data_IF_519140719823
#
_entry.id   IF_519140719823
#
_cell.length_a   1.000
_cell.length_b   1.000
_cell.length_c   1.000
_cell.angle_alpha   90.00
_cell.angle_beta   90.00
_cell.angle_gamma   90.00
#
_symmetry.space_group_name_H-M   'P 1'
#
loop_
_entity.id
_entity.type
_entity.pdbx_description
1 polymer ?
#
# COMPACT_ATOMS: atom_id res chain seq x y z
N UNK A 1 10.28 64.35 63.67
CA UNK A 1 11.35 64.71 63.93
C UNK A 1 12.38 63.41 64.96
N UNK A 2 11.82 61.98 64.81
CA UNK A 2 12.30 61.05 65.55
C UNK A 2 13.84 60.13 65.06
N UNK A 3 13.29 60.07 63.67
CA UNK A 3 13.89 59.61 62.64
C UNK A 3 15.46 59.90 62.53
N UNK A 4 15.51 61.35 62.17
CA UNK A 4 17.09 61.75 61.98
C UNK A 4 17.98 61.14 63.42
N UNK A 5 17.27 61.63 64.80
CA UNK A 5 18.29 61.29 65.95
C UNK A 5 18.30 59.62 66.09
N UNK A 6 17.67 58.70 65.22
CA UNK A 6 17.68 56.97 65.32
C UNK A 6 18.59 56.74 64.49
N UNK A 7 18.85 57.45 63.24
CA UNK A 7 20.02 57.74 61.64
C UNK A 7 21.70 58.07 63.02
N UNK A 8 21.60 59.14 63.48
CA UNK A 8 22.40 59.68 64.18
C UNK A 8 23.10 58.47 65.37
N UNK A 9 22.00 58.03 66.09
CA UNK A 9 22.33 56.89 66.90
C UNK A 9 23.16 55.63 66.00
N UNK A 10 22.37 55.14 65.49
CA UNK A 10 22.81 53.99 64.48
C UNK A 10 24.56 54.21 64.35
N UNK A 11 24.55 55.54 63.39
CA UNK A 11 25.91 56.35 62.72
C UNK A 11 26.71 56.25 63.95
N UNK A 12 26.39 56.46 65.43
CA UNK A 12 27.80 56.67 66.45
C UNK A 12 27.87 55.38 67.29
N UNK A 13 26.41 54.46 66.78
CA UNK A 13 27.05 52.46 67.58
C UNK A 13 27.75 52.14 65.88
N UNK A 14 27.32 52.54 64.88
CA UNK A 14 28.36 52.19 64.08
C UNK A 14 29.58 52.70 63.76
N UNK A 15 30.04 53.83 64.04
CA UNK A 15 31.42 54.53 64.57
C UNK A 15 32.26 53.56 65.74
N UNK A 16 31.28 53.28 66.66
CA UNK A 16 31.82 52.96 67.78
C UNK A 16 32.16 51.12 68.00
N UNK A 17 31.33 50.64 67.03
CA UNK A 17 31.54 49.15 66.49
C UNK A 17 32.86 49.10 65.75
N UNK A 18 32.89 50.19 64.91
CA UNK A 18 34.19 50.10 63.67
C UNK A 18 35.48 50.55 64.66
N UNK A 19 35.11 51.28 65.91
CA UNK A 19 36.29 51.74 66.70
C UNK A 19 36.90 50.66 68.20
N UNK A 20 36.11 50.17 68.40
CA UNK A 20 35.92 48.94 69.30
C UNK A 20 37.10 47.90 68.86
N UNK A 21 38.34 48.10 68.97
CA UNK A 21 39.54 46.92 68.55
C UNK A 21 38.93 45.77 68.80
N UNK A 22 38.35 45.13 68.63
CA UNK A 22 38.18 43.54 68.92
C UNK A 22 39.90 43.10 69.29
N UNK A 23 39.43 42.54 70.16
CA UNK A 23 40.77 41.89 70.79
C UNK A 23 41.82 40.80 70.60
N UNK A 24 40.80 40.62 69.30
CA UNK A 24 41.16 39.28 68.54
C UNK A 24 41.21 38.89 67.56
N UNK A 25 41.70 39.52 66.74
CA UNK A 25 41.54 39.71 65.16
C UNK A 25 42.65 38.42 64.93
N UNK A 26 41.74 37.41 64.18
CA UNK A 26 42.81 36.64 63.26
C UNK A 26 43.12 36.94 62.24
N UNK A 27 44.66 36.77 61.95
CA UNK A 27 44.94 37.20 60.62
C UNK A 27 44.24 36.19 59.81
N UNK A 28 44.19 36.69 58.54
CA UNK A 28 44.05 35.75 57.74
C UNK A 28 45.18 34.39 57.52
N UNK A 29 46.80 34.37 57.69
CA UNK A 29 47.22 33.57 57.76
C UNK A 29 46.86 32.52 58.61
N UNK A 30 46.22 33.09 60.06
CA UNK A 30 46.11 32.04 61.34
C UNK A 30 44.56 31.74 61.32
N UNK A 31 43.76 32.36 59.96
CA UNK A 31 42.81 31.89 59.85
C UNK A 31 42.89 30.60 58.47
N UNK A 32 44.27 30.34 57.62
CA UNK A 32 44.18 29.53 56.74
C UNK A 32 44.89 28.51 57.90
N UNK A 33 45.52 28.51 58.90
CA UNK A 33 46.26 27.70 59.26
C UNK A 33 45.55 27.11 60.45
N UNK A 34 44.80 27.54 60.95
CA UNK A 34 43.64 27.25 61.77
C UNK A 34 42.43 26.15 60.93
N UNK A 35 41.87 26.66 59.74
CA UNK A 35 41.16 25.63 58.50
C UNK A 35 41.78 24.92 58.20
N UNK A 36 43.54 24.69 57.70
CA UNK A 36 43.89 23.77 57.68
C UNK A 36 44.51 22.70 58.61
N UNK A 37 45.15 22.92 60.01
CA UNK A 37 44.11 22.19 61.12
C UNK A 37 43.16 21.28 61.32
N UNK A 38 42.27 21.88 60.90
CA UNK A 38 40.58 21.71 60.91
C UNK A 38 40.59 20.80 59.95
N UNK A 39 40.69 20.82 58.73
CA UNK A 39 41.29 19.55 57.50
C UNK A 39 41.63 18.32 58.23
N UNK A 40 42.93 18.55 58.49
CA UNK A 40 44.11 17.53 58.67
C UNK A 40 43.28 16.75 59.96
N UNK A 41 42.85 16.98 61.05
CA UNK A 41 41.82 16.24 61.65
C UNK A 41 40.44 16.05 61.10
N UNK A 42 40.30 16.23 59.77
CA UNK A 42 38.70 15.60 59.70
C UNK A 42 37.39 16.13 60.10
N UNK A 43 37.80 17.38 60.96
CA UNK A 43 36.88 17.57 61.91
C UNK A 43 35.66 18.68 60.46
N UNK A 44 36.04 19.02 59.59
CA UNK A 44 35.96 19.59 58.45
C UNK A 44 35.70 19.16 57.04
N UNK A 45 35.03 19.02 55.91
CA UNK A 45 35.12 19.06 54.88
C UNK A 45 35.44 19.98 53.52
N UNK A 46 36.40 20.64 52.83
CA UNK A 46 35.82 22.10 52.59
C UNK A 46 36.29 21.77 51.14
N UNK A 47 35.98 22.38 49.85
CA UNK A 47 36.13 22.79 48.68
C UNK A 47 36.67 23.86 48.51
N UNK A 48 37.51 24.11 47.49
CA UNK A 48 38.33 25.19 47.26
C UNK A 48 37.84 25.57 46.24
N UNK A 49 37.41 26.90 45.68
CA UNK A 49 36.84 27.81 44.42
C UNK A 49 38.20 27.84 43.72
N UNK A 50 38.30 27.68 42.07
CA UNK A 50 39.07 27.47 41.57
C UNK A 50 40.00 29.16 40.88
N UNK A 51 39.64 30.36 41.85
CA UNK A 51 40.44 31.16 42.26
C UNK A 51 41.88 31.30 43.57
N UNK A 52 40.79 30.07 44.24
CA UNK A 52 41.60 30.10 45.76
C UNK A 52 40.94 30.85 46.79
N UNK A 53 39.99 31.50 46.56
CA UNK A 53 39.89 32.98 47.76
C UNK A 53 38.75 32.28 48.76
N UNK A 54 37.86 31.39 48.35
CA UNK A 54 36.50 31.34 49.09
C UNK A 54 36.80 29.68 48.80
N UNK A 55 36.19 29.47 50.39
CA UNK A 55 36.26 27.78 50.77
C UNK A 55 34.64 27.71 51.14
N UNK A 56 34.06 26.60 50.08
CA UNK A 56 32.91 26.41 50.16
C UNK A 56 32.81 25.06 51.65
N UNK A 57 31.83 25.00 51.90
CA UNK A 57 31.38 23.18 52.49
C UNK A 57 30.53 22.62 51.60
N UNK A 58 30.13 21.18 51.41
CA UNK A 58 29.45 20.74 50.37
C UNK A 58 28.31 21.17 50.39
N UNK A 59 27.37 20.97 52.32
CA UNK A 59 26.11 21.88 52.03
C UNK A 59 26.21 22.80 51.57
N UNK A 60 26.85 23.97 51.45
CA UNK A 60 26.61 25.16 50.99
C UNK A 60 26.62 25.26 49.22
N UNK A 61 27.67 24.02 49.17
CA UNK A 61 27.64 24.05 47.40
C UNK A 61 26.52 23.79 46.88
N UNK A 62 25.48 22.84 47.54
CA UNK A 62 24.35 21.98 47.57
C UNK A 62 23.43 23.12 47.10
N UNK A 63 23.30 23.71 47.94
CA UNK A 63 22.22 25.45 47.84
C UNK A 63 22.81 26.20 46.99
N UNK A 64 23.42 26.44 46.67
CA UNK A 64 23.83 26.97 45.39
C UNK A 64 23.78 26.75 44.03
N UNK A 65 23.90 25.16 44.32
CA UNK A 65 23.65 24.79 42.68
C UNK A 65 22.33 24.10 43.09
N UNK A 66 21.22 24.25 43.82
CA UNK A 66 19.53 24.55 44.02
C UNK A 66 19.11 25.58 43.63
N UNK A 67 19.63 26.62 44.21
CA UNK A 67 19.81 28.62 43.71
C UNK A 67 20.06 28.74 42.35
N UNK A 68 20.59 27.87 41.51
CA UNK A 68 21.76 28.57 40.47
C UNK A 68 20.49 28.19 39.32
N UNK A 69 20.38 26.35 39.62
CA UNK A 69 19.38 26.02 39.00
C UNK A 69 18.12 26.53 38.71
N UNK A 70 17.55 27.48 40.00
CA UNK A 70 16.35 27.69 40.25
C UNK A 70 16.17 28.85 39.41
N UNK A 71 17.01 29.82 39.53
CA UNK A 71 17.30 30.95 38.92
C UNK A 71 17.00 30.97 37.28
N UNK A 72 18.04 29.87 36.68
CA UNK A 72 18.04 29.53 35.02
C UNK A 72 17.19 28.45 34.75
N UNK A 73 15.55 28.48 35.84
CA UNK A 73 14.32 28.24 34.92
C UNK A 73 14.39 26.64 35.55
N UNK A 74 15.56 26.20 36.08
CA UNK A 74 14.89 24.51 36.29
C UNK A 74 15.90 23.69 35.41
N UNK A 75 16.88 24.50 34.44
CA UNK A 75 17.59 23.38 33.46
C UNK A 75 19.42 23.92 33.35
N UNK A 76 19.98 23.55 33.30
CA UNK A 76 21.36 23.70 33.28
C UNK A 76 22.22 22.57 33.11
N UNK A 77 23.23 23.41 32.52
CA UNK A 77 24.53 22.15 32.01
C UNK A 77 25.48 22.46 33.64
N UNK A 78 26.15 21.44 34.04
CA UNK A 78 26.95 21.35 34.64
C UNK A 78 28.60 21.96 34.49
N UNK A 79 28.76 22.23 33.28
CA UNK A 79 30.12 23.02 32.81
C UNK A 79 29.72 24.67 33.02
N UNK A 80 28.05 25.34 33.19
CA UNK A 80 27.99 26.69 33.19
C UNK A 80 27.65 26.82 34.50
N UNK A 81 27.06 25.90 35.32
CA UNK A 81 27.49 25.51 36.73
C UNK A 81 28.85 26.01 37.47
N UNK A 82 29.09 25.06 36.90
CA UNK A 82 30.63 25.05 37.31
C UNK A 82 31.35 26.60 36.94
N UNK A 83 31.10 26.98 36.09
CA UNK A 83 31.47 28.19 36.01
C UNK A 83 31.09 29.81 36.35
N UNK A 84 29.57 29.41 36.54
CA UNK A 84 28.59 29.85 37.27
C UNK A 84 29.52 29.71 39.10
N UNK A 85 29.27 28.68 39.79
CA UNK A 85 29.54 28.70 41.44
C UNK A 85 31.39 29.09 41.59
N UNK A 86 32.36 29.07 39.92
CA UNK A 86 33.23 29.01 40.48
C UNK A 86 34.24 27.87 41.00
N UNK A 87 33.49 26.49 40.74
CA UNK A 87 33.75 24.84 41.75
C UNK A 87 34.44 24.39 40.74
N UNK A 88 35.04 23.28 40.56
CA UNK A 88 36.07 22.59 39.80
C UNK A 88 34.62 21.50 39.10
N UNK A 89 34.29 21.40 38.26
CA UNK A 89 33.60 20.18 37.51
C UNK A 89 33.31 18.98 38.14
N UNK A 90 34.36 18.26 39.03
CA UNK A 90 34.15 16.78 39.42
C UNK A 90 33.53 17.56 40.69
N UNK A 91 33.66 18.12 42.01
CA UNK A 91 32.83 18.80 42.88
C UNK A 91 31.64 18.77 42.36
N UNK A 92 31.04 20.02 41.41
CA UNK A 92 29.85 20.06 40.85
C UNK A 92 28.88 18.72 40.55
N UNK A 93 29.80 17.73 39.90
CA UNK A 93 29.15 16.85 38.81
C UNK A 93 28.96 15.74 40.29
N UNK A 94 30.24 15.51 40.99
CA UNK A 94 29.24 14.42 42.48
C UNK A 94 28.26 14.93 43.09
N UNK A 95 28.28 16.46 43.52
CA UNK A 95 27.25 16.65 44.30
C UNK A 95 25.76 16.67 43.43
N UNK A 96 25.96 16.81 42.02
CA UNK A 96 24.75 16.87 41.07
C UNK A 96 23.78 15.39 41.35
N UNK A 97 25.23 14.19 40.81
CA UNK A 97 24.47 13.13 41.22
C UNK A 97 24.05 12.92 42.66
N UNK A 98 24.71 13.13 43.64
CA UNK A 98 23.94 13.29 44.73
C UNK A 98 22.75 13.45 45.48
N UNK A 99 22.56 14.93 44.17
CA UNK A 99 20.99 15.56 44.61
C UNK A 99 19.87 14.98 43.88
N UNK A 100 20.35 14.14 42.40
CA UNK A 100 19.69 13.60 41.93
C UNK A 100 19.12 12.29 42.87
N UNK A 101 20.33 11.83 43.01
CA UNK A 101 20.16 10.25 43.86
C UNK A 101 19.21 10.27 45.35
N UNK A 102 19.56 11.47 45.87
CA UNK A 102 18.42 11.97 47.37
C UNK A 102 17.07 12.37 46.70
N UNK A 103 17.02 12.83 45.85
CA UNK A 103 15.61 13.59 45.53
C UNK A 103 15.11 12.98 44.10
N UNK A 104 15.36 12.32 43.36
CA UNK A 104 15.27 11.57 41.83
C UNK A 104 13.32 11.89 41.36
N UNK A 105 12.98 12.51 42.56
CA UNK A 105 11.51 13.24 41.99
C UNK A 105 11.52 14.33 41.01
N UNK A 106 12.40 15.28 42.23
CA UNK A 106 12.67 16.59 41.76
C UNK A 106 13.69 17.15 41.28
N UNK A 107 14.62 16.47 41.26
CA UNK A 107 16.19 16.70 40.60
C UNK A 107 16.55 15.15 39.47
N UNK A 108 16.62 15.08 38.12
CA UNK A 108 17.37 14.25 37.13
C UNK A 108 18.45 14.62 36.47
N UNK A 109 19.59 13.74 36.40
CA UNK A 109 20.81 14.57 35.68
C UNK A 109 20.84 13.88 34.01
N UNK A 110 21.23 14.40 33.45
CA UNK A 110 20.75 14.13 31.86
C UNK A 110 22.11 14.32 31.19
N UNK A 111 22.71 13.79 30.58
CA UNK A 111 24.17 14.26 29.45
C UNK A 111 24.89 15.37 30.23
N UNK A 112 25.20 15.19 31.39
CA UNK A 112 25.78 16.08 31.90
C UNK A 112 24.98 17.76 32.43
N UNK A 113 23.73 17.49 32.20
CA UNK A 113 22.31 18.84 32.54
C UNK A 113 21.43 18.08 34.04
N UNK A 114 21.58 19.12 35.03
CA UNK A 114 20.41 19.17 35.70
C UNK A 114 18.91 19.82 35.44
N UNK A 115 17.98 18.90 35.71
CA UNK A 115 16.85 19.08 35.43
C UNK A 115 15.79 19.16 36.66
N UNK A 116 15.09 20.39 37.11
CA UNK A 116 14.33 20.33 38.13
C UNK A 116 13.29 20.48 38.05
N UNK A 117 12.43 19.57 38.77
CA UNK A 117 10.49 19.33 38.51
C UNK A 117 10.23 20.58 38.15
N UNK A 118 10.12 22.29 38.34
CA UNK A 118 9.82 23.19 37.77
C UNK A 118 9.97 23.37 36.39
N UNK A 119 11.02 22.72 35.51
CA UNK A 119 11.23 22.82 34.32
C UNK A 119 9.83 21.76 33.59
N UNK A 120 9.52 20.46 34.18
CA UNK A 120 8.78 19.73 33.55
C UNK A 120 7.12 20.20 33.58
N UNK A 121 6.86 21.45 34.70
CA UNK A 121 5.38 22.50 34.55
C UNK A 121 5.86 23.00 32.86
N UNK A 122 7.07 23.46 32.92
CA UNK A 122 7.41 24.89 31.66
C UNK A 122 7.28 23.57 30.49
N UNK A 123 7.28 22.48 30.51
CA UNK A 123 7.22 21.38 29.52
C UNK A 123 6.20 21.01 29.06
N UNK A 124 4.95 21.27 29.93
CA UNK A 124 3.67 20.72 30.41
C UNK A 124 3.02 21.56 29.14
N UNK A 125 3.39 23.05 29.78
CA UNK A 125 2.64 24.23 28.90
C UNK A 125 3.29 24.17 27.66
N UNK A 126 4.10 24.30 27.25
CA UNK A 126 5.11 23.71 25.82
C UNK A 126 4.40 22.60 24.70
N UNK A 127 4.45 21.60 25.42
CA UNK A 127 3.93 20.42 25.19
C UNK A 127 2.10 20.78 24.53
N UNK A 128 1.27 21.43 25.70
CA UNK A 128 0.13 21.70 25.29
C UNK A 128 0.13 22.88 24.39
N UNK A 129 0.89 23.97 24.71
CA UNK A 129 1.09 25.08 23.61
C UNK A 129 0.68 24.31 21.79
N UNK A 130 2.29 23.60 21.64
CA UNK A 130 2.34 23.01 20.29
C UNK A 130 1.12 21.71 20.32
N UNK A 131 0.28 21.13 20.75
CA UNK A 131 -0.71 20.37 20.37
C UNK A 131 -1.51 21.16 20.23
N UNK A 132 -2.20 22.11 21.15
CA UNK A 132 -3.29 23.26 20.48
C UNK A 132 -2.79 23.90 19.19
N UNK A 133 -1.64 24.81 18.54
CA UNK A 133 -1.65 25.45 17.89
C UNK A 133 -1.21 24.35 16.45
N UNK A 134 -0.49 23.07 16.46
CA UNK A 134 -0.09 22.09 15.22
C UNK A 134 -1.11 21.10 15.31
N UNK A 135 -1.92 20.70 16.27
CA UNK A 135 -2.39 19.83 16.40
C UNK A 135 -1.52 17.82 16.28
N UNK A 136 -0.53 18.17 16.14
CA UNK A 136 0.53 17.40 16.14
C UNK A 136 1.71 17.58 17.24
N UNK A 137 2.42 16.30 17.86
CA UNK A 137 3.65 16.42 18.71
C UNK A 137 4.66 15.38 18.39
N UNK A 138 5.34 15.57 17.63
CA UNK A 138 6.41 14.42 16.93
C UNK A 138 7.88 14.25 18.14
N UNK A 139 7.73 13.57 19.12
CA UNK A 139 8.68 13.66 20.00
C UNK A 139 10.54 13.68 18.95
N UNK A 140 10.82 13.55 17.88
CA UNK A 140 12.04 13.96 17.27
C UNK A 140 11.87 15.16 17.27
N UNK A 141 11.17 15.69 16.67
CA UNK A 141 10.98 17.57 16.42
C UNK A 141 10.52 18.15 17.79
N UNK A 142 10.36 17.73 18.37
CA UNK A 142 10.35 18.00 20.10
C UNK A 142 11.95 18.35 20.37
N UNK A 143 12.47 17.29 20.12
CA UNK A 143 13.59 16.75 20.65
C UNK A 143 14.40 17.71 20.16
N UNK A 144 14.65 17.82 18.72
CA UNK A 144 15.65 18.99 18.11
C UNK A 144 15.46 20.50 18.65
N UNK A 145 14.04 20.69 18.91
CA UNK A 145 13.29 22.07 19.68
C UNK A 145 14.14 22.60 21.17
N UNK A 146 14.21 20.94 21.69
CA UNK A 146 14.47 21.23 23.18
C UNK A 146 16.04 20.91 23.57
N UNK A 147 16.25 20.43 22.96
CA UNK A 147 18.55 19.55 23.23
C UNK A 147 18.20 18.91 24.07
N UNK A 148 17.34 18.16 24.23
CA UNK A 148 17.20 16.67 24.87
C UNK A 148 17.11 15.36 24.11
N UNK A 149 17.31 14.18 24.97
CA UNK A 149 17.63 12.99 24.34
C UNK A 149 16.09 12.51 24.06
N UNK A 150 15.74 12.09 22.91
CA UNK A 150 14.45 11.55 22.39
C UNK A 150 13.61 10.35 23.46
N UNK A 151 15.14 9.40 23.96
CA UNK A 151 14.07 8.83 25.27
C UNK A 151 14.10 9.30 25.89
N UNK A 152 14.60 10.42 26.92
CA UNK A 152 14.34 10.90 27.96
C UNK A 152 13.17 11.70 27.71
N UNK A 153 12.58 12.59 26.45
CA UNK A 153 11.19 13.02 26.25
C UNK A 153 10.60 12.23 25.86
N UNK A 154 10.77 10.82 25.67
CA UNK A 154 9.65 9.76 25.24
C UNK A 154 9.13 9.31 26.57
N UNK A 155 10.19 9.31 27.45
CA UNK A 155 9.48 8.96 29.27
C UNK A 155 8.66 9.83 29.45
N UNK A 156 8.88 11.38 29.31
CA UNK A 156 7.86 12.53 29.75
C UNK A 156 7.10 12.66 29.47
N UNK A 157 6.93 12.45 27.90
CA UNK A 157 5.93 13.43 27.27
C UNK A 157 4.85 11.66 27.78
N UNK A 158 4.87 10.54 27.72
CA UNK A 158 3.84 9.78 28.29
C UNK A 158 3.46 9.87 29.65
N UNK A 159 4.18 10.34 30.57
CA UNK A 159 4.07 10.73 32.03
C UNK A 159 3.47 12.21 32.07
N UNK A 160 3.07 13.02 30.89
CA UNK A 160 2.91 14.21 31.16
C UNK A 160 1.75 14.17 30.17
N UNK A 161 1.38 13.58 29.23
CA UNK A 161 0.17 13.75 28.09
C UNK A 161 -0.74 13.66 29.08
N UNK A 162 -1.24 12.85 29.87
CA UNK A 162 -2.21 12.64 30.48
C UNK A 162 -2.78 13.81 31.43
N UNK A 163 -1.66 14.57 31.84
CA UNK A 163 -2.01 15.64 32.80
C UNK A 163 -2.49 17.20 31.64
N UNK A 164 -1.77 16.85 30.24
CA UNK A 164 -1.45 18.24 29.65
C UNK A 164 -3.28 18.25 28.87
N UNK A 165 -3.95 16.89 28.46
CA UNK A 165 -4.88 16.40 27.76
C UNK A 165 -5.40 15.34 28.11
N UNK A 166 -7.03 15.25 27.87
CA UNK A 166 -7.53 14.17 28.02
C UNK A 166 -7.51 13.43 26.80
N UNK A 167 -7.84 13.93 25.51
CA UNK A 167 -8.44 13.36 24.35
C UNK A 167 -6.94 13.52 23.69
N UNK A 168 -6.11 12.81 23.08
CA UNK A 168 -5.31 12.44 22.35
C UNK A 168 -5.01 10.85 21.39
N UNK A 169 -4.34 10.70 20.40
CA UNK A 169 -4.17 9.18 19.69
C UNK A 169 -3.04 9.66 19.25
N UNK A 170 -2.15 8.39 20.03
CA UNK A 170 -0.96 8.06 20.07
C UNK A 170 -0.81 7.43 18.25
N UNK A 171 0.40 8.00 17.92
CA UNK A 171 0.83 6.67 16.26
C UNK A 171 1.26 5.25 16.76
N UNK A 172 1.05 4.87 16.28
CA UNK A 172 1.48 2.83 16.27
C UNK A 172 3.45 2.76 16.70
N UNK A 173 3.79 3.55 16.28
CA UNK A 173 5.16 4.09 17.01
C UNK A 173 5.36 4.46 18.22
N UNK A 174 4.22 5.05 18.66
CA UNK A 174 4.70 5.47 20.08
C UNK A 174 5.31 6.84 20.21
N UNK A 175 5.57 7.24 18.73
CA UNK A 175 6.45 8.59 18.48
C UNK A 175 5.61 10.16 18.19
N UNK A 176 4.48 9.33 18.21
CA UNK A 176 3.94 10.86 17.52
C UNK A 176 2.53 11.33 18.22
N UNK A 177 1.39 12.19 18.84
CA UNK A 177 0.68 12.49 19.64
C UNK A 177 0.19 13.45 18.21
N UNK A 178 -1.25 13.06 18.05
CA UNK A 178 -2.12 13.90 17.70
C UNK A 178 -3.39 14.29 18.87
N UNK A 179 -3.53 15.42 18.37
CA UNK A 179 -4.95 15.39 18.73
C UNK A 179 -6.39 15.03 18.44
N UNK A 180 -7.11 14.41 19.19
CA UNK A 180 -8.74 14.16 18.53
C UNK A 180 -8.94 14.82 17.22
N UNK A 181 -9.03 16.04 17.69
CA UNK A 181 -9.69 17.05 16.27
C UNK A 181 -8.98 16.65 14.96
N UNK A 182 -7.74 16.96 15.14
CA UNK A 182 -6.25 16.10 13.69
C UNK A 182 -6.46 14.97 13.26
N UNK A 183 -7.32 13.76 14.18
CA UNK A 183 -7.32 12.61 13.65
C UNK A 183 -8.80 12.32 12.74
N UNK A 184 -9.81 13.40 13.51
CA UNK A 184 -11.23 13.47 12.87
C UNK A 184 -10.87 14.19 11.25
N UNK A 185 -9.82 15.01 11.62
CA UNK A 185 -10.11 15.83 10.19
C UNK A 185 -9.44 14.92 9.10
N UNK A 186 -8.16 14.28 9.74
CA UNK A 186 -7.76 13.03 8.65
C UNK A 186 -8.95 12.25 7.87
N UNK A 187 -9.47 11.76 8.82
CA UNK A 187 -10.66 10.94 9.03
C UNK A 187 -11.61 11.20 7.86
N UNK A 188 -11.71 12.74 8.06
CA UNK A 188 -12.73 13.24 6.79
C UNK A 188 -12.15 13.63 5.67
N UNK A 189 -11.18 13.96 5.48
CA UNK A 189 -9.66 14.31 4.38
C UNK A 189 -10.26 13.37 4.10
N UNK A 190 -9.73 12.24 4.16
CA UNK A 190 -9.87 10.70 3.28
C UNK A 190 -11.03 10.10 3.09
N UNK A 191 -12.38 10.39 3.91
CA UNK A 191 -13.32 9.72 3.56
C UNK A 191 -13.93 10.53 2.66
N UNK A 192 -13.84 11.87 2.36
CA UNK A 192 -14.46 12.54 1.41
C UNK A 192 -13.54 12.59 -0.10
N UNK A 193 -12.49 12.16 0.27
CA UNK A 193 -11.59 11.96 -1.32
C UNK A 193 -12.02 10.78 -1.45
N UNK A 194 -11.82 9.65 -0.38
CA UNK A 194 -12.11 8.11 -1.35
C UNK A 194 -13.26 8.06 -2.02
N UNK A 195 -14.70 8.38 -1.25
CA UNK A 195 -16.14 8.87 -1.96
C UNK A 195 -15.97 9.53 -2.98
N UNK A 196 -14.91 10.28 -3.20
CA UNK A 196 -14.91 11.00 -4.73
C UNK A 196 -14.45 10.60 -5.90
N UNK A 197 -13.64 8.87 -5.05
CA UNK A 197 -13.31 8.09 -6.32
C UNK A 197 -14.12 6.87 -6.81
N UNK A 198 -14.30 7.20 -8.18
CA UNK A 198 -15.16 6.38 -8.66
C UNK A 198 -14.39 5.51 -9.91
N UNK A 199 -13.52 5.42 -9.70
CA UNK A 199 -12.39 4.23 -10.80
C UNK A 199 -11.16 3.67 -9.74
N UNK A 200 -10.53 2.56 -10.27
CA UNK A 200 -9.61 1.67 -9.22
C UNK A 200 -8.18 2.84 -9.58
N UNK A 201 -7.90 3.67 -8.33
CA UNK A 201 -6.97 4.27 -7.95
C UNK A 201 -5.67 3.39 -6.93
N UNK A 202 -4.71 3.80 -7.20
CA UNK A 202 -3.15 3.21 -6.45
C UNK A 202 -3.32 4.12 -5.26
N UNK A 203 -3.00 3.40 -3.81
CA UNK A 203 -2.99 4.11 -2.81
C UNK A 203 -2.26 4.99 -2.66
N UNK A 204 -1.09 4.85 -3.28
CA UNK A 204 0.60 5.76 -3.55
C UNK A 204 0.12 7.27 -4.24
N UNK A 205 -0.76 7.16 -5.25
CA UNK A 205 -1.13 8.02 -6.02
C UNK A 205 -2.34 9.09 -5.15
N UNK A 206 -3.44 8.88 -4.27
CA UNK A 206 -3.77 8.94 -3.31
C UNK A 206 -3.37 9.85 -2.35
N UNK A 207 -2.51 8.88 -1.54
CA UNK A 207 -1.40 9.46 -0.27
C UNK A 207 -0.83 10.61 -0.64
N UNK A 208 -0.25 10.33 -1.92
CA UNK A 208 0.98 11.74 -2.52
C UNK A 208 -0.11 12.67 -2.84
N UNK A 209 -1.12 13.12 -3.31
CA UNK A 209 -2.09 14.07 -3.41
C UNK A 209 -2.40 14.90 -2.22
N UNK A 210 -2.82 13.73 -0.81
CA UNK A 210 -3.10 14.19 0.01
C UNK A 210 -2.14 14.62 0.92
N UNK A 211 -1.02 14.56 1.08
CA UNK A 211 0.71 14.45 1.52
C UNK A 211 0.42 13.88 2.75
N UNK A 212 -0.47 12.70 2.96
CA UNK A 212 -0.50 11.83 4.41
C UNK A 212 0.31 10.92 3.87
N UNK A 213 1.58 10.57 5.68
CA UNK A 213 1.68 9.51 5.34
C UNK A 213 1.25 8.18 5.38
N UNK A 214 1.96 6.88 5.26
CA UNK A 214 1.18 5.58 4.97
C UNK A 214 0.95 5.47 6.34
N UNK A 215 1.20 5.43 7.40
CA UNK A 215 1.09 4.95 8.34
C UNK A 215 -0.24 5.32 9.03
N UNK A 216 -0.53 7.11 8.82
CA UNK A 216 -1.63 7.31 9.07
C UNK A 216 -2.88 6.85 8.10
N UNK A 217 -2.76 7.02 6.46
CA UNK A 217 -3.42 6.79 5.82
C UNK A 217 -3.77 5.04 6.10
N UNK A 218 -3.07 4.47 6.18
CA UNK A 218 -3.60 2.50 6.27
C UNK A 218 -4.69 2.97 6.80
N UNK A 219 -4.35 2.88 8.05
CA UNK A 219 -5.30 2.40 9.32
C UNK A 219 -6.73 2.92 9.74
N UNK A 220 -6.33 4.03 9.20
CA UNK A 220 -7.85 5.20 8.71
C UNK A 220 -8.71 4.66 7.86
N UNK A 221 -8.17 3.73 6.69
CA UNK A 221 -8.99 3.44 5.50
C UNK A 221 -9.51 2.10 5.74
N UNK A 222 -8.54 0.88 6.66
CA UNK A 222 -8.82 0.17 6.71
C UNK A 222 -10.25 -0.02 7.43
N UNK A 223 -10.19 0.98 8.92
CA UNK A 223 -11.00 1.23 9.78
C UNK A 223 -12.49 1.67 8.74
N UNK A 224 -12.25 2.67 8.09
CA UNK A 224 -13.57 3.10 7.38
C UNK A 224 -14.17 2.00 6.57
N UNK A 225 -13.69 1.53 5.95
CA UNK A 225 -13.57 -0.09 4.96
C UNK A 225 -14.72 -1.47 5.80
N UNK A 226 -14.33 -1.18 7.39
CA UNK A 226 -14.68 -2.67 8.28
C UNK A 226 -15.72 -1.84 8.69
N UNK A 227 -15.90 -0.77 9.16
CA UNK A 227 -17.10 0.75 9.46
C UNK A 227 -17.93 0.52 8.79
N UNK A 228 -17.98 -0.18 7.26
CA UNK A 228 -18.85 -0.23 5.98
C UNK A 228 -18.85 1.61 6.20
N UNK A 229 -18.22 2.46 6.53
CA UNK A 229 -18.47 3.64 5.79
C UNK A 229 -18.24 4.17 4.54
N UNK A 230 -17.18 3.24 4.07
CA UNK A 230 -16.97 3.41 2.28
C UNK A 230 -16.99 1.96 1.75
N UNK A 231 -17.84 1.98 1.09
CA UNK A 231 -18.36 0.40 0.18
C UNK A 231 -17.07 0.32 -0.54
N UNK A 232 -16.33 -0.42 -0.38
CA UNK A 232 -14.78 -0.24 -1.46
C UNK A 232 -14.00 -1.62 -0.35
N UNK A 233 -12.95 -1.93 -1.64
CA UNK A 233 -12.31 -3.07 -1.75
C UNK A 233 -10.71 -2.56 -1.73
N UNK A 234 -9.74 -2.83 -1.24
CA UNK A 234 -8.37 -2.60 -1.31
C UNK A 234 -7.58 -3.89 -1.66
N UNK A 235 -7.46 -4.05 -2.87
CA UNK A 235 -6.25 -5.12 -3.17
C UNK A 235 -4.51 -4.70 -4.16
N UNK A 236 -3.85 -5.12 -3.29
CA UNK A 236 -2.60 -5.23 -4.33
C UNK A 236 -2.36 -3.57 -4.35
N UNK A 237 -2.56 -2.62 -3.28
CA UNK A 237 -2.56 -1.45 -3.00
C UNK A 237 -3.08 -0.72 -3.97
N UNK A 238 -4.47 -1.17 -5.10
CA UNK A 238 -5.46 -0.49 -5.14
C UNK A 238 -6.44 -0.29 -4.37
N UNK A 239 -7.20 0.44 -4.20
CA UNK A 239 -8.65 0.97 -3.91
C UNK A 239 -9.24 0.81 -5.39
N UNK A 240 -10.29 -0.30 -4.80
CA UNK A 240 -10.96 -0.32 -5.95
C UNK A 240 -12.36 -0.30 -4.92
N UNK A 241 -13.44 1.24 -5.79
CA UNK A 241 -14.74 1.69 -5.17
C UNK A 241 -15.72 0.43 -5.53
N UNK A 242 -16.71 0.26 -4.88
CA UNK A 242 -18.07 -0.51 -4.84
C UNK A 242 -18.65 0.10 -6.60
N UNK A 243 -19.12 0.90 -5.79
CA UNK A 243 -19.72 1.56 -7.32
C UNK A 243 -19.13 1.23 -9.09
N UNK A 244 -17.42 1.70 -9.14
CA UNK A 244 -16.76 0.90 -10.51
C UNK A 244 -17.38 -0.74 -10.66
N UNK A 245 -17.38 -1.57 -9.96
CA UNK A 245 -17.77 -2.93 -9.59
C UNK A 245 -19.02 -3.52 -10.21
N UNK A 246 -19.95 -2.26 -9.34
CA UNK A 246 -21.68 -2.23 -9.81
C UNK A 246 -21.37 -1.83 -10.87
N UNK A 247 -20.97 -0.30 -11.95
CA UNK A 247 -21.18 -0.07 -12.95
C UNK A 247 -20.67 -1.09 -14.34
N UNK A 248 -19.77 -2.17 -14.12
CA UNK A 248 -18.68 -2.68 -14.76
C UNK A 248 -19.91 -4.23 -14.83
N UNK A 249 -20.44 -4.43 -14.01
CA UNK A 249 -21.63 -5.32 -13.76
C UNK A 249 -22.50 -5.18 -14.54
N UNK A 250 -23.44 -4.28 -14.57
CA UNK A 250 -24.39 -3.51 -14.93
C UNK A 250 -24.08 -3.23 -16.51
N UNK A 251 -23.24 -2.70 -16.38
CA UNK A 251 -22.98 -2.83 -18.04
C UNK A 251 -22.50 -3.92 -18.73
N UNK A 252 -22.06 -4.78 -18.12
CA UNK A 252 -21.85 -6.84 -18.60
C UNK A 252 -23.37 -7.07 -19.33
N UNK A 253 -24.41 -6.59 -18.05
CA UNK A 253 -25.71 -7.07 -17.79
C UNK A 253 -26.35 -6.64 -19.08
N UNK A 254 -25.94 -5.46 -19.15
CA UNK A 254 -27.00 -4.39 -20.61
C UNK A 254 -26.29 -4.56 -21.59
N UNK A 255 -24.98 -5.09 -22.34
CA UNK A 255 -24.24 -5.68 -23.27
C UNK A 255 -24.58 -6.59 -23.74
N UNK A 256 -24.75 -7.81 -22.39
CA UNK A 256 -24.95 -9.37 -22.94
C UNK A 256 -26.80 -9.37 -23.44
N UNK A 257 -27.18 -8.32 -22.53
CA UNK A 257 -29.02 -8.20 -23.00
C UNK A 257 -29.52 -7.91 -24.08
N UNK A 258 -28.59 -7.20 -24.65
CA UNK A 258 -28.93 -5.99 -25.89
C UNK A 258 -28.63 -6.80 -27.13
N UNK A 259 -27.07 -7.44 -26.84
CA UNK A 259 -26.45 -8.11 -28.50
C UNK A 259 -26.51 -9.35 -28.63
N UNK A 260 -27.12 -9.96 -27.11
CA UNK A 260 -26.73 -11.46 -27.40
C UNK A 260 -25.26 -12.55 -27.24
N UNK A 261 -24.51 -11.93 -26.89
CA UNK A 261 -22.89 -11.94 -27.52
C UNK A 261 -22.17 -11.02 -26.53
N UNK A 262 -21.02 -11.47 -25.92
CA UNK A 262 -19.46 -10.83 -24.96
C UNK A 262 -18.60 -11.52 -25.83
N UNK A 263 -17.66 -11.10 -26.05
CA UNK A 263 -16.27 -10.75 -26.80
C UNK A 263 -15.57 -10.90 -25.13
N UNK A 264 -14.25 -11.94 -25.30
CA UNK A 264 -13.56 -12.12 -23.95
C UNK A 264 -12.43 -11.16 -23.59
N UNK A 265 -12.14 -10.70 -24.89
CA UNK A 265 -11.03 -9.39 -25.26
C UNK A 265 -11.61 -8.30 -24.09
N UNK A 266 -12.58 -7.68 -24.44
CA UNK A 266 -13.46 -7.13 -24.50
C UNK A 266 -13.89 -6.91 -22.57
N UNK A 267 -13.98 -8.06 -22.31
CA UNK A 267 -13.55 -8.71 -20.20
C UNK A 267 -12.37 -7.95 -20.00
N UNK A 268 -11.48 -8.91 -21.12
CA UNK A 268 -10.42 -8.60 -20.20
C UNK A 268 -9.61 -6.59 -20.35
N UNK A 269 -10.26 -6.32 -21.36
CA UNK A 269 -9.71 -4.92 -21.22
C UNK A 269 -10.54 -3.78 -19.75
N UNK A 270 -11.92 -4.73 -19.74
CA UNK A 270 -12.63 -4.08 -18.55
C UNK A 270 -11.96 -4.48 -17.27
N UNK A 271 -10.80 -5.23 -16.64
CA UNK A 271 -9.71 -5.67 -15.92
C UNK A 271 -10.39 -6.76 -15.18
N UNK A 272 -11.42 -7.61 -15.84
CA UNK A 272 -11.71 -8.75 -15.71
C UNK A 272 -11.00 -10.52 -15.92
N UNK A 273 -10.10 -10.64 -15.04
CA UNK A 273 -8.66 -11.40 -14.92
C UNK A 273 -9.21 -12.89 -15.61
N UNK A 274 -10.62 -13.44 -15.27
CA UNK A 274 -11.08 -14.36 -15.71
C UNK A 274 -12.29 -14.64 -16.70
N UNK A 275 -12.60 -14.35 -17.76
CA UNK A 275 -13.96 -14.21 -18.59
C UNK A 275 -14.59 -15.05 -18.66
N UNK A 276 -13.55 -16.25 -18.99
CA UNK A 276 -14.53 -17.57 -18.98
C UNK A 276 -15.36 -17.90 -18.11
N UNK A 277 -14.74 -17.91 -16.87
CA UNK A 277 -15.43 -17.98 -15.75
C UNK A 277 -16.29 -17.76 -15.00
N UNK A 278 -16.13 -15.89 -14.86
CA UNK A 278 -16.92 -15.05 -14.33
C UNK A 278 -18.26 -15.35 -15.56
N UNK A 279 -18.01 -15.20 -16.88
CA UNK A 279 -19.87 -15.74 -17.44
C UNK A 279 -20.72 -16.90 -17.70
N UNK A 280 -19.65 -17.80 -17.17
CA UNK A 280 -20.14 -19.24 -16.69
C UNK A 280 -21.11 -19.08 -15.46
N UNK A 281 -20.44 -18.10 -14.36
CA UNK A 281 -21.14 -18.23 -13.09
C UNK A 281 -22.33 -17.29 -13.46
N UNK A 282 -22.23 -16.20 -14.19
CA UNK A 282 -23.04 -15.15 -14.63
C UNK A 282 -24.65 -15.21 -15.35
N UNK A 283 -24.26 -16.13 -16.08
CA UNK A 283 -24.92 -16.66 -17.21
C UNK A 283 -24.88 -17.65 -17.25
N UNK A 284 -25.28 -19.01 -16.71
CA UNK A 284 -25.14 -19.94 -16.69
C UNK A 284 -25.90 -20.94 -18.15
N UNK A 285 -26.51 -20.55 -18.63
CA UNK A 285 -26.89 -21.10 -19.81
C UNK A 285 -26.39 -21.04 -21.10
N UNK A 286 -25.70 -19.64 -21.27
CA UNK A 286 -24.93 -19.38 -21.99
C UNK A 286 -23.88 -20.50 -22.82
N UNK A 287 -23.61 -20.13 -24.25
CA UNK A 287 -22.39 -21.14 -24.58
C UNK A 287 -21.05 -21.05 -24.89
N UNK A 288 -20.33 -21.10 -24.30
CA UNK A 288 -18.73 -21.00 -24.56
C UNK A 288 -18.10 -21.38 -25.54
N UNK A 289 -18.16 -20.13 -26.85
CA UNK A 289 -16.83 -20.59 -27.37
C UNK A 289 -15.51 -19.99 -27.75
N UNK A 290 -14.68 -20.08 -28.67
CA UNK A 290 -13.13 -19.78 -28.47
C UNK A 290 -12.44 -18.30 -28.13
N UNK A 291 -13.52 -17.66 -28.45
CA UNK A 291 -12.82 -15.86 -28.48
C UNK A 291 -14.30 -15.09 -27.88
N UNK A 292 -15.85 -16.15 -28.10
CA UNK A 292 -16.77 -15.31 -27.34
C UNK A 292 -17.61 -16.15 -26.75
N UNK A 293 -18.18 -15.53 -25.68
CA UNK A 293 -19.49 -16.48 -25.06
C UNK A 293 -21.04 -15.84 -25.99
N UNK A 294 -22.22 -16.53 -26.43
CA UNK A 294 -22.90 -16.36 -26.64
C UNK A 294 -24.13 -16.63 -25.84
N UNK A 295 -25.42 -15.94 -26.07
CA UNK A 295 -26.42 -16.21 -25.49
C UNK A 295 -27.51 -17.17 -25.77
N UNK A 296 -28.37 -18.26 -25.13
CA UNK A 296 -28.83 -19.07 -25.56
C UNK A 296 -30.01 -18.64 -26.96
N UNK A 297 -30.51 -17.33 -26.69
CA UNK A 297 -31.88 -17.06 -27.63
C UNK A 297 -30.60 -16.84 -29.59
N UNK A 298 -29.50 -16.08 -29.31
CA UNK A 298 -28.51 -16.26 -30.66
C UNK A 298 -28.24 -18.20 -31.25
N UNK A 299 -27.82 -18.61 -30.25
CA UNK A 299 -27.74 -19.90 -30.32
C UNK A 299 -29.24 -20.74 -31.25
N UNK A 300 -30.46 -20.08 -30.54
CA UNK A 300 -31.65 -20.75 -30.76
C UNK A 300 -32.36 -20.49 -32.01
N UNK A 301 -31.95 -18.83 -32.57
CA UNK A 301 -31.84 -18.21 -33.71
C UNK A 301 -31.13 -19.05 -34.71
N UNK A 302 -29.64 -19.14 -34.51
CA UNK A 302 -29.44 -19.68 -35.01
C UNK A 302 -30.02 -21.50 -35.61
N UNK A 303 -29.82 -21.92 -34.92
CA UNK A 303 -31.00 -23.32 -35.07
C UNK A 303 -32.07 -23.23 -36.17
N UNK A 304 -33.06 -21.97 -35.64
CA UNK A 304 -34.48 -21.65 -36.34
C UNK A 304 -33.50 -21.52 -38.21
N UNK A 305 -32.59 -21.05 -38.54
CA UNK A 305 -32.17 -20.60 -39.54
C UNK A 305 -31.59 -22.10 -40.37
N UNK A 306 -31.01 -22.96 -39.65
CA UNK A 306 -30.40 -24.36 -39.98
C UNK A 306 -31.89 -25.43 -40.52
N UNK A 307 -33.48 -25.32 -39.03
CA UNK A 307 -34.34 -25.76 -39.76
C UNK A 307 -35.23 -24.96 -40.87
N UNK A 308 -34.99 -24.05 -41.21
CA UNK A 308 -35.41 -23.27 -42.62
C UNK A 308 -34.54 -23.71 -43.53
N UNK A 309 -33.50 -24.20 -43.48
CA UNK A 309 -32.61 -24.05 -44.44
C UNK A 309 -33.01 -25.43 -44.78
N UNK A 310 -32.98 -26.23 -43.88
CA UNK A 310 -33.55 -28.07 -44.42
C UNK A 310 -34.83 -27.87 -44.96
N UNK A 311 -35.94 -26.86 -44.13
CA UNK A 311 -37.81 -27.10 -44.73
C UNK A 311 -37.31 -26.94 -46.23
N UNK A 312 -36.66 -25.64 -46.48
CA UNK A 312 -36.44 -25.33 -48.35
C UNK A 312 -35.83 -25.82 -49.27
N UNK A 313 -35.03 -26.66 -48.68
CA UNK A 313 -33.82 -27.64 -49.29
C UNK A 313 -33.10 -26.26 -50.12
N UNK A 314 -31.98 -25.56 -49.18
CA UNK A 314 -31.39 -24.32 -49.52
C UNK A 314 -29.94 -24.48 -48.62
N UNK A 315 -29.01 -23.39 -49.43
CA UNK A 315 -27.96 -23.05 -48.95
C UNK A 315 -27.90 -21.57 -48.16
N UNK A 316 -27.43 -21.54 -46.95
CA UNK A 316 -27.17 -20.43 -46.31
C UNK A 316 -25.53 -20.36 -45.56
N UNK A 317 -25.47 -19.06 -45.29
CA UNK A 317 -24.41 -18.70 -44.90
C UNK A 317 -24.90 -17.99 -43.63
N UNK A 318 -23.67 -18.84 -42.18
CA UNK A 318 -24.47 -17.91 -40.86
C UNK A 318 -24.27 -16.84 -40.52
N UNK A 319 -22.52 -16.42 -41.20
CA UNK A 319 -21.55 -15.56 -41.14
C UNK A 319 -22.24 -14.30 -41.35
N UNK A 320 -23.38 -14.64 -42.82
CA UNK A 320 -24.10 -13.14 -42.37
C UNK A 320 -25.38 -12.83 -41.87
N UNK A 321 -25.80 -13.34 -41.16
CA UNK A 321 -26.45 -13.05 -40.02
C UNK A 321 -26.27 -12.72 -38.68
N UNK A 322 -24.73 -13.05 -37.94
CA UNK A 322 -23.93 -13.00 -36.85
C UNK A 322 -23.63 -11.78 -36.72
N UNK A 323 -23.29 -10.98 -35.99
CA UNK A 323 -22.13 -10.30 -35.63
C UNK A 323 -21.02 -10.57 -35.87
N UNK A 324 -20.12 -9.71 -36.82
CA UNK A 324 -18.16 -9.57 -37.25
C UNK A 324 -17.57 -10.11 -35.79
N UNK A 325 -18.18 -9.99 -34.73
CA UNK A 325 -17.42 -10.39 -34.07
C UNK A 325 -17.30 -11.73 -33.66
N UNK A 326 -18.17 -12.29 -33.88
CA UNK A 326 -18.04 -13.95 -34.25
C UNK A 326 -17.35 -14.36 -35.43
N UNK A 327 -15.97 -15.13 -34.97
CA UNK A 327 -15.10 -15.65 -35.97
C UNK A 327 -15.44 -16.78 -36.82
N UNK A 328 -15.38 -16.89 -37.96
CA UNK A 328 -15.46 -18.55 -38.40
C UNK A 328 -15.00 -19.87 -37.69
N UNK A 329 -13.96 -19.66 -36.99
CA UNK A 329 -13.87 -20.38 -35.85
C UNK A 329 -14.63 -21.01 -34.86
N UNK A 330 -15.27 -19.66 -33.86
CA UNK A 330 -16.63 -19.45 -33.18
C UNK A 330 -17.49 -20.01 -33.75
N UNK A 331 -18.51 -19.84 -34.96
CA UNK A 331 -19.38 -20.31 -36.23
C UNK A 331 -19.22 -21.89 -35.74
N UNK A 332 -17.84 -22.21 -36.39
CA UNK A 332 -18.09 -23.83 -36.60
C UNK A 332 -17.95 -24.45 -35.49
N UNK A 333 -17.55 -24.22 -33.97
CA UNK A 333 -17.75 -25.09 -32.79
C UNK A 333 -19.04 -24.87 -32.04
N UNK A 334 -20.03 -23.87 -32.11
CA UNK A 334 -21.29 -23.32 -32.16
C UNK A 334 -21.91 -24.38 -32.62
N UNK A 335 -22.25 -24.49 -34.39
CA UNK A 335 -22.49 -25.34 -34.86
C UNK A 335 -22.41 -26.96 -34.68
N UNK A 336 -21.08 -27.38 -34.49
CA UNK A 336 -20.52 -28.67 -33.87
C UNK A 336 -21.51 -28.86 -32.37
N UNK A 337 -21.59 -28.22 -32.03
CA UNK A 337 -22.33 -28.19 -30.78
C UNK A 337 -23.67 -28.53 -30.81
N UNK A 338 -24.01 -27.62 -31.82
CA UNK A 338 -25.73 -27.91 -31.82
C UNK A 338 -25.67 -29.11 -32.57
N UNK A 339 -25.13 -29.52 -32.96
CA UNK A 339 -25.85 -30.91 -34.08
C UNK A 339 -24.59 -31.65 -33.07
N UNK A 340 -24.23 -31.95 -31.96
CA UNK A 340 -24.41 -33.09 -30.90
C UNK A 340 -25.69 -32.86 -30.04
N UNK A 341 -25.82 -31.82 -29.73
CA UNK A 341 -27.01 -31.68 -29.08
C UNK A 341 -28.50 -32.49 -29.80
N UNK A 342 -28.53 -31.97 -30.78
CA UNK A 342 -29.83 -32.43 -32.22
C UNK A 342 -29.03 -32.73 -33.26
N UNK A 343 -29.01 -34.81 -33.24
CA UNK A 343 -28.02 -35.22 -33.79
C UNK A 343 -29.55 -34.84 -35.43
N UNK A 344 -30.51 -35.02 -35.18
CA UNK A 344 -31.60 -35.55 -36.43
C UNK A 344 -31.19 -33.91 -37.45
N UNK A 345 -30.46 -32.75 -36.78
CA UNK A 345 -30.41 -31.81 -37.62
C UNK A 345 -28.82 -32.08 -38.25
N UNK A 346 -27.83 -32.09 -37.91
CA UNK A 346 -26.74 -32.85 -38.50
C UNK A 346 -26.67 -34.02 -39.37
N UNK A 347 -27.94 -34.54 -39.52
CA UNK A 347 -28.00 -35.93 -40.40
C UNK A 347 -28.61 -35.64 -41.53
N UNK A 348 -29.04 -33.84 -41.46
CA UNK A 348 -29.79 -33.04 -42.64
C UNK A 348 -28.99 -32.38 -43.34
N UNK A 349 -28.11 -32.08 -42.80
CA UNK A 349 -26.91 -30.66 -43.31
C UNK A 349 -26.00 -31.09 -43.37
N UNK A 350 -24.95 -30.63 -44.26
CA UNK A 350 -23.52 -30.76 -44.29
C UNK A 350 -23.16 -29.11 -43.62
N UNK A 351 -22.15 -29.06 -43.22
CA UNK A 351 -20.99 -27.55 -43.75
C UNK A 351 -20.06 -27.56 -44.18
N UNK A 352 -20.00 -26.83 -44.60
CA UNK A 352 -19.03 -25.90 -45.79
C UNK A 352 -18.38 -24.93 -45.41
N UNK A 353 -17.13 -25.01 -45.24
CA UNK A 353 -16.23 -23.90 -45.35
C UNK A 353 -16.65 -23.05 -43.34
N UNK A 354 -16.70 -23.66 -42.92
CA UNK A 354 -16.61 -23.50 -41.60
C UNK A 354 -18.38 -22.65 -40.96
N UNK A 355 -18.35 -21.83 -42.14
CA UNK A 355 -19.66 -21.20 -41.90
C UNK A 355 -20.93 -21.43 -42.79
N UNK A 356 -20.94 -22.15 -43.88
CA UNK A 356 -21.77 -22.42 -44.50
C UNK A 356 -23.11 -23.30 -44.23
N UNK A 357 -24.06 -23.61 -44.25
CA UNK A 357 -24.79 -24.76 -43.91
C UNK A 357 -25.44 -25.13 -45.18
N UNK A 358 -25.47 -26.33 -45.85
CA UNK A 358 -26.14 -26.97 -46.63
C UNK A 358 -26.97 -28.26 -46.60
N UNK A 359 -28.56 -27.77 -46.84
CA UNK A 359 -29.17 -28.83 -46.74
C UNK A 359 -28.50 -30.31 -47.47
N UNK A 360 -29.23 -31.12 -47.19
CA UNK A 360 -28.82 -32.48 -48.16
C UNK A 360 -29.70 -32.60 -49.47
N UNK A 361 -30.90 -31.96 -49.28
CA UNK A 361 -31.95 -32.01 -50.25
C UNK A 361 -31.30 -30.81 -51.22
N UNK A 362 -30.16 -29.72 -50.97
CA UNK A 362 -29.95 -29.01 -51.84
C UNK A 362 -28.82 -29.67 -52.74
N UNK A 363 -28.65 -30.34 -51.97
CA UNK A 363 -27.41 -31.59 -52.69
C UNK A 363 -28.19 -32.05 -53.95
N UNK A 364 -29.05 -32.47 -53.41
CA UNK A 364 -29.73 -33.71 -54.17
C UNK A 364 -30.39 -33.10 -55.21
N UNK A 365 -30.90 -32.18 -55.62
CA UNK A 365 -31.49 -30.91 -56.16
C UNK A 365 -30.41 -30.68 -56.88
N UNK A 366 -29.37 -30.10 -56.63
CA UNK A 366 -28.22 -29.76 -57.37
C UNK A 366 -27.38 -31.24 -58.46
N UNK A 367 -27.49 -32.46 -57.95
CA UNK A 367 -27.40 -33.25 -58.75
C UNK A 367 -27.99 -33.77 -59.55
N UNK A 368 -29.37 -33.51 -59.36
CA UNK A 368 -30.63 -34.35 -60.35
C UNK A 368 -30.10 -32.82 -62.20
N UNK A 369 -29.65 -31.06 -61.23
CA UNK A 369 -29.23 -30.56 -62.80
C UNK A 369 -28.16 -31.37 -63.23
N UNK A 370 -27.60 -31.84 -62.69
CA UNK A 370 -26.20 -32.00 -63.40
C UNK A 370 -26.30 -33.69 -64.07
N UNK A 371 -27.57 -34.13 -63.86
CA UNK A 371 -27.95 -35.73 -64.81
C UNK A 371 -27.91 -35.32 -66.30
N UNK A 372 -28.28 -34.57 -66.67
CA UNK A 372 -28.35 -34.01 -68.13
C UNK A 372 -27.21 -33.74 -68.78
N UNK A 373 -25.90 -33.36 -67.62
CA UNK A 373 -24.81 -33.10 -68.54
C UNK A 373 -23.67 -34.24 -67.92
N UNK A 374 -23.98 -35.20 -67.02
CA UNK A 374 -23.12 -36.33 -66.85
C UNK A 374 -23.60 -37.29 -68.21
N UNK A 375 -25.05 -37.59 -68.68
CA UNK A 375 -25.54 -38.35 -70.00
C UNK A 375 -24.97 -37.83 -71.15
N UNK A 376 -24.71 -36.95 -71.15
CA UNK A 376 -23.87 -35.61 -72.56
C UNK A 376 -22.78 -36.11 -72.52
N UNK A 377 -21.84 -35.90 -71.56
CA UNK A 377 -20.93 -36.11 -71.41
C UNK A 377 -20.02 -37.46 -71.36
N UNK A 378 -21.40 -38.45 -70.71
CA UNK A 378 -21.31 -39.85 -70.78
C UNK A 378 -21.46 -40.45 -72.28
N UNK A 379 -22.01 -40.11 -72.98
CA UNK A 379 -22.38 -40.13 -74.37
C UNK A 379 -20.55 -39.83 -75.29
N UNK A 380 -20.45 -38.65 -75.12
CA UNK A 380 -19.25 -37.91 -75.87
C UNK A 380 -17.92 -38.81 -75.09
N UNK A 381 -17.86 -39.50 -73.72
CA UNK A 381 -17.19 -40.27 -73.57
C UNK A 381 -17.23 -41.78 -73.93
N UNK A 382 -18.42 -42.17 -74.43
CA UNK A 382 -18.48 -43.66 -74.96
C UNK A 382 -18.27 -43.33 -76.44
N UNK A 383 -18.39 -42.25 -77.00
CA UNK A 383 -18.03 -42.31 -78.31
C UNK A 383 -16.22 -42.02 -78.89
N UNK A 384 -16.21 -41.10 -77.52
CA UNK A 384 -14.35 -40.91 -77.77
C UNK A 384 -13.38 -42.21 -77.35
N UNK A 385 -14.33 -43.54 -76.82
CA UNK A 385 -13.99 -44.83 -76.24
C UNK A 385 -13.19 -44.91 -74.71
N UNK A 386 -13.05 -43.42 -73.88
CA UNK A 386 -12.71 -43.32 -72.89
C UNK A 386 -13.32 -44.52 -71.80
N UNK A 387 -15.16 -44.02 -72.32
CA UNK A 387 -15.40 -44.85 -71.21
C UNK A 387 -15.36 -46.56 -71.44
N UNK A 388 -14.93 -47.43 -72.31
CA UNK A 388 -14.65 -48.43 -72.92
C UNK A 388 -13.31 -49.22 -72.23
N UNK A 389 -12.46 -48.15 -72.54
CA UNK A 389 -11.23 -48.55 -71.58
C UNK A 389 -11.18 -48.13 -70.09
N UNK A 390 -12.33 -47.67 -69.58
CA UNK A 390 -11.91 -47.59 -67.97
C UNK A 390 -12.95 -48.46 -67.73
N UNK A 391 -13.87 -49.31 -68.11
CA UNK A 391 -14.81 -50.57 -68.15
C UNK A 391 -14.08 -51.61 -68.04
N UNK A 392 -13.27 -51.98 -69.17
CA UNK A 392 -12.69 -52.96 -69.98
C UNK A 392 -10.91 -53.03 -68.87
N UNK A 393 -10.67 -51.79 -68.68
CA UNK A 393 -9.27 -51.69 -67.52
C UNK A 393 -10.10 -52.80 -66.38
N UNK A 394 -11.07 -51.96 -65.85
CA UNK A 394 -11.43 -52.37 -64.31
C UNK A 394 -11.36 -54.39 -64.57
N UNK A 395 -11.81 -54.97 -65.71
CA UNK A 395 -11.56 -56.42 -65.83
C UNK A 395 -10.15 -56.76 -65.76
N UNK A 396 -9.13 -56.16 -65.83
CA UNK A 396 -8.04 -56.03 -66.23
C UNK A 396 -7.04 -54.93 -65.56
N UNK A 397 -7.16 -54.25 -64.35
CA UNK A 397 -5.64 -53.89 -63.54
C UNK A 397 -6.62 -53.60 -62.25
N UNK A 398 -6.38 -54.22 -60.41
CA UNK A 398 -6.33 -53.48 -59.13
C UNK A 398 -4.79 -54.36 -59.29
N UNK A 399 -4.31 -55.07 -59.52
CA UNK A 399 -3.06 -56.32 -59.43
C UNK A 399 -1.84 -55.19 -59.41
N UNK A 400 -1.64 -54.77 -60.84
CA UNK A 400 0.07 -55.07 -61.22
C UNK A 400 0.67 -53.53 -61.75
N UNK A 401 0.07 -52.42 -61.62
CA UNK A 401 0.29 -51.26 -61.93
C UNK A 401 1.35 -50.47 -60.29
N UNK A 402 0.74 -50.83 -59.25
CA UNK A 402 1.47 -50.00 -58.16
C UNK A 402 2.66 -50.86 -57.44
N UNK A 403 3.05 -52.38 -57.64
CA UNK A 403 4.08 -52.88 -57.71
C UNK A 403 5.23 -52.43 -58.51
N UNK A 404 4.79 -51.91 -59.91
CA UNK A 404 6.24 -51.75 -60.67
C UNK A 404 6.68 -50.52 -60.37
N UNK A 405 5.86 -49.55 -60.11
CA UNK A 405 6.24 -47.97 -60.12
C UNK A 405 6.37 -48.03 -58.58
N UNK A 406 6.89 -48.85 -57.62
CA UNK A 406 7.78 -49.32 -56.11
C UNK A 406 8.73 -49.89 -56.34
N UNK A 407 8.60 -50.89 -56.87
CA UNK A 407 10.13 -51.49 -57.58
C UNK A 407 11.26 -50.80 -58.22
N UNK A 408 10.53 -49.84 -59.07
CA UNK A 408 11.05 -49.15 -60.01
C UNK A 408 11.97 -47.61 -59.04
N UNK A 409 11.37 -47.08 -58.34
CA UNK A 409 11.84 -46.40 -57.38
C UNK A 409 12.72 -46.66 -56.10
N UNK A 410 12.22 -47.82 -55.79
CA UNK A 410 13.18 -48.74 -54.82
C UNK A 410 14.33 -48.68 -55.63
N UNK A 411 14.78 -49.30 -56.70
CA UNK A 411 16.36 -49.66 -57.62
C UNK A 411 16.63 -48.47 -58.06
N UNK A 412 16.21 -46.99 -58.23
CA UNK A 412 16.64 -46.02 -58.39
C UNK A 412 17.38 -45.45 -57.41
N UNK A 413 16.24 -45.26 -56.18
CA UNK A 413 17.16 -45.20 -54.75
C UNK A 413 18.13 -45.57 -54.51
N UNK A 414 18.29 -47.03 -54.12
CA UNK A 414 18.93 -47.92 -54.30
C UNK A 414 20.68 -47.64 -55.12
N UNK A 415 20.56 -47.73 -56.58
CA UNK A 415 21.21 -47.11 -57.37
C UNK A 415 22.36 -45.23 -56.97
N UNK A 416 21.49 -44.77 -56.63
CA UNK A 416 21.79 -43.47 -56.14
C UNK A 416 22.72 -43.41 -55.34
N UNK A 417 22.35 -44.06 -53.77
CA UNK A 417 22.74 -44.73 -52.68
C UNK A 417 24.29 -45.47 -52.94
N UNK A 418 24.41 -46.15 -53.98
CA UNK A 418 25.42 -47.11 -54.43
C UNK A 418 26.58 -46.11 -55.01
N UNK A 419 26.31 -44.99 -55.78
CA UNK A 419 27.10 -43.80 -56.25
C UNK A 419 27.72 -42.69 -55.42
N UNK A 420 27.23 -42.93 -54.31
CA UNK A 420 27.72 -41.60 -53.72
C UNK A 420 28.50 -42.34 -52.13
N UNK A 421 28.82 -43.37 -52.42
CA UNK A 421 30.14 -44.17 -51.37
C UNK A 421 31.21 -43.99 -52.16
#
# INVERSE_FOLDING_TARGET
>A
MADWEEIKRLAADFQRTQTSDTLQRISERNCIDIIKKLTDLKLIELIYTCDGKEFLTPNHLLKEIEDEVYVNGGRVHLHDLATALNVDYQHVENMSKQIAAERPTEYSLILGQIIHSTYKTTLEKQIYDTMISTGRLSIADFAKSIDLPSEFLSTLVKELMPNVMDDFVVSQDDRTYYTADMMDQYKSIITGTLMAISKPTTIASIMKKLDISERLFTPIVDGLIKEGRIDASVENRLFIPSVYAKEQNDWIDSFYSSNSYIEFDVLLRKDIKQPKAFLKKRFPDGMQLKTCYVSPALVSQVEALIEDCIATNSLIDISSTLPPSIQAEDIEQMLNDIFKKKKQLGASCLVINQTNVCSLGYIATCKESFNRIMELRAKEHLQQGKLINHFLGCNQKVGSVKKKQQEQQQQEQQQQQQQQQ
#
